data_IF_672493783836
#
_entry.id   IF_672493783836
#
_cell.length_a   1.000
_cell.length_b   1.000
_cell.length_c   1.000
_cell.angle_alpha   90.00
_cell.angle_beta   90.00
_cell.angle_gamma   90.00
#
_symmetry.space_group_name_H-M   'P 1'
#
loop_
_entity.id
_entity.type
_entity.pdbx_description
1 polymer ?
#
# COMPACT_ATOMS: atom_id res chain seq x y z
N UNK A 1 45.88 49.25 33.02
CA UNK A 1 45.43 48.27 32.14
C UNK A 1 43.64 48.27 32.18
N UNK A 2 42.96 48.68 31.92
CA UNK A 2 41.51 49.04 31.19
C UNK A 2 41.33 47.11 31.22
N UNK A 3 41.24 46.37 31.91
CA UNK A 3 40.30 45.23 31.99
C UNK A 3 38.94 45.64 30.85
N UNK A 4 38.74 45.47 30.23
CA UNK A 4 37.28 45.70 29.30
C UNK A 4 36.15 44.44 29.66
N UNK A 5 35.66 44.52 30.79
CA UNK A 5 34.52 43.72 31.17
C UNK A 5 33.30 43.03 30.50
N UNK A 6 33.86 42.19 29.89
CA UNK A 6 32.96 41.33 28.83
C UNK A 6 31.88 41.55 29.17
N UNK A 7 30.78 42.48 28.89
CA UNK A 7 29.23 42.10 29.29
C UNK A 7 28.32 41.35 28.75
N UNK A 8 28.17 40.11 28.97
CA UNK A 8 27.55 39.22 28.02
C UNK A 8 26.35 39.59 27.23
N UNK A 9 25.40 40.68 28.88
CA UNK A 9 23.92 41.23 28.15
C UNK A 9 23.86 42.23 27.00
N UNK A 10 25.11 42.81 26.24
CA UNK A 10 25.31 43.71 24.91
C UNK A 10 25.77 42.97 23.79
N UNK A 11 25.48 41.86 23.76
CA UNK A 11 26.30 40.82 22.40
C UNK A 11 25.38 40.44 21.76
N UNK A 12 25.12 41.05 20.38
CA UNK A 12 24.14 40.31 19.15
C UNK A 12 23.81 38.80 19.33
N UNK A 13 22.97 38.07 19.45
CA UNK A 13 22.91 36.83 19.16
C UNK A 13 21.86 36.41 18.00
N UNK A 14 22.34 35.13 17.41
CA UNK A 14 21.78 34.71 16.63
C UNK A 14 20.56 33.98 16.60
N UNK A 15 20.33 33.52 17.86
CA UNK A 15 19.08 32.58 18.75
C UNK A 15 17.99 33.82 18.80
N UNK A 16 18.62 35.22 19.31
CA UNK A 16 17.41 36.06 19.78
C UNK A 16 17.36 36.96 18.48
N UNK A 17 15.56 37.09 18.76
CA UNK A 17 15.23 37.75 17.23
C UNK A 17 15.78 39.26 17.54
N UNK A 18 15.36 39.51 18.68
CA UNK A 18 15.30 41.41 19.28
C UNK A 18 17.26 41.16 19.06
N UNK A 19 17.67 40.71 19.04
CA UNK A 19 19.48 41.10 19.16
C UNK A 19 20.50 40.67 17.82
N UNK A 20 19.58 40.39 16.77
CA UNK A 20 20.13 40.21 15.59
C UNK A 20 19.56 38.78 14.30
N UNK A 21 19.06 38.00 15.57
CA UNK A 21 18.57 37.00 15.30
C UNK A 21 17.31 36.77 13.52
N UNK A 22 16.69 38.16 13.59
CA UNK A 22 15.78 38.47 12.21
C UNK A 22 17.23 38.54 11.12
N UNK A 23 18.70 38.87 11.42
CA UNK A 23 19.39 39.32 9.80
C UNK A 23 19.95 38.23 9.57
N UNK A 24 19.84 36.85 10.06
CA UNK A 24 20.05 35.24 9.75
C UNK A 24 18.81 34.58 9.04
N UNK A 25 20.06 34.66 7.40
CA UNK A 25 18.71 34.32 6.67
C UNK A 25 18.47 32.77 6.88
N UNK A 26 17.69 32.07 6.77
CA UNK A 26 17.22 30.46 6.63
C UNK A 26 17.25 30.13 5.18
N UNK A 27 18.38 29.91 4.47
CA UNK A 27 18.53 28.85 3.44
C UNK A 27 17.56 27.98 3.33
N UNK A 28 16.64 27.98 2.73
CA UNK A 28 15.53 26.79 2.47
C UNK A 28 16.32 25.79 1.46
N UNK A 29 16.91 24.53 1.76
CA UNK A 29 17.60 24.02 0.67
C UNK A 29 16.31 22.92 0.26
N UNK A 30 16.14 23.61 -1.09
CA UNK A 30 14.52 23.17 -1.48
C UNK A 30 14.79 21.91 -2.32
N UNK A 31 16.16 21.38 -2.75
CA UNK A 31 16.49 20.05 -3.14
C UNK A 31 16.33 19.06 -2.50
N UNK A 32 16.21 19.43 -1.07
CA UNK A 32 16.92 18.38 -0.21
C UNK A 32 15.71 18.28 0.68
N UNK A 33 14.62 17.58 -0.10
CA UNK A 33 13.21 17.12 0.62
C UNK A 33 13.67 15.52 1.62
N UNK A 34 13.38 15.89 2.67
CA UNK A 34 13.13 14.10 3.07
C UNK A 34 11.81 13.80 3.36
N UNK A 35 11.92 12.69 2.26
CA UNK A 35 10.48 12.28 2.04
C UNK A 35 10.38 11.10 3.37
N UNK A 36 8.75 10.74 3.15
CA UNK A 36 8.63 9.80 4.25
C UNK A 36 8.75 8.45 4.14
N UNK A 37 9.59 7.58 4.82
CA UNK A 37 9.65 6.04 4.34
C UNK A 37 8.26 5.69 4.24
N UNK A 38 8.05 5.17 2.81
CA UNK A 38 6.84 4.43 2.56
C UNK A 38 7.42 2.97 2.32
N UNK A 39 6.62 2.00 2.64
CA UNK A 39 6.44 1.13 1.93
C UNK A 39 5.98 0.72 0.70
N UNK A 40 7.13 -0.42 -0.30
CA UNK A 40 6.66 -0.53 -1.27
C UNK A 40 5.42 -1.55 -2.17
N UNK A 41 5.49 -1.36 -2.99
CA UNK A 41 3.95 -2.41 -3.71
C UNK A 41 4.73 -3.67 -3.93
N UNK A 42 4.22 -4.94 -3.38
CA UNK A 42 4.42 -6.40 -3.33
C UNK A 42 3.96 -7.00 -4.32
N UNK A 43 2.70 -7.01 -4.06
CA UNK A 43 1.75 -8.18 -4.71
C UNK A 43 2.25 -8.11 -5.93
N UNK A 44 2.21 -7.51 -7.16
CA UNK A 44 3.04 -7.37 -8.51
C UNK A 44 4.15 -8.21 -8.41
N UNK A 45 5.20 -8.39 -7.35
CA UNK A 45 6.45 -8.88 -7.35
C UNK A 45 6.00 -10.57 -7.06
N UNK A 46 5.32 -10.59 -6.41
CA UNK A 46 4.68 -11.94 -5.40
C UNK A 46 4.07 -12.71 -6.97
N UNK A 47 3.71 -12.06 -8.12
CA UNK A 47 3.29 -12.80 -9.44
C UNK A 47 1.54 -12.83 -9.65
N UNK A 48 1.33 -12.24 -9.05
CA UNK A 48 -0.38 -11.71 -9.22
C UNK A 48 0.03 -11.07 -10.88
N UNK A 49 -1.06 -11.59 -11.55
CA UNK A 49 -1.42 -11.70 -12.83
C UNK A 49 -2.31 -10.10 -13.59
N UNK A 50 -1.75 -9.68 -14.02
CA UNK A 50 -3.10 -8.54 -14.36
C UNK A 50 -3.31 -8.52 -15.52
N UNK A 51 -4.75 -8.39 -15.86
CA UNK A 51 -5.25 -8.89 -17.04
C UNK A 51 -5.84 -7.03 -17.64
N UNK A 52 -5.25 -6.27 -18.74
CA UNK A 52 -5.74 -4.84 -19.34
C UNK A 52 -6.41 -5.61 -20.14
N UNK A 53 -7.56 -4.20 -20.50
CA UNK A 53 -7.87 -3.93 -21.20
C UNK A 53 -9.84 -4.96 -21.37
N UNK A 54 -10.29 -5.32 -19.85
CA UNK A 54 -11.34 -5.68 -19.24
C UNK A 54 -12.12 -4.56 -19.23
N UNK A 55 -13.61 -4.83 -20.06
CA UNK A 55 -14.75 -3.69 -20.26
C UNK A 55 -16.44 -4.45 -19.33
N UNK A 56 -16.15 -4.15 -18.09
CA UNK A 56 -17.19 -4.46 -17.30
C UNK A 56 -17.09 -5.36 -16.35
N UNK A 57 -18.09 -6.32 -16.44
CA UNK A 57 -18.25 -7.07 -15.77
C UNK A 57 -17.43 -8.23 -16.25
N UNK A 58 -16.57 -9.07 -15.61
CA UNK A 58 -15.77 -10.52 -16.57
C UNK A 58 -16.15 -11.74 -15.80
N UNK A 59 -16.86 -12.50 -16.50
CA UNK A 59 -16.08 -14.38 -15.70
C UNK A 59 -15.13 -14.97 -16.08
N UNK A 60 -14.96 -15.33 -15.27
CA UNK A 60 -13.23 -16.51 -15.58
C UNK A 60 -13.84 -17.76 -15.41
N UNK A 61 -13.94 -19.04 -16.53
CA UNK A 61 -14.35 -20.51 -15.68
C UNK A 61 -13.48 -20.80 -15.40
N UNK A 62 -13.82 -21.54 -13.78
CA UNK A 62 -12.69 -22.72 -13.33
C UNK A 62 -13.44 -24.01 -13.16
N UNK A 63 -12.53 -24.93 -12.78
CA UNK A 63 -13.15 -25.89 -12.57
C UNK A 63 -12.98 -26.29 -11.15
N UNK A 64 -14.54 -26.66 -10.48
CA UNK A 64 -14.84 -26.80 -9.08
C UNK A 64 -14.40 -27.98 -8.59
N UNK A 65 -14.78 -29.20 -9.66
CA UNK A 65 -14.61 -30.35 -8.78
C UNK A 65 -14.01 -31.83 -10.04
N UNK A 66 -12.98 -31.94 -9.47
CA UNK A 66 -12.19 -33.30 -10.99
C UNK A 66 -12.96 -34.31 -10.89
N UNK A 67 -12.91 -35.12 -11.76
CA UNK A 67 -12.72 -36.88 -11.79
C UNK A 67 -12.20 -37.18 -10.96
N UNK A 68 -12.72 -38.37 -10.19
CA UNK A 68 -12.49 -39.35 -9.25
C UNK A 68 -11.77 -40.52 -10.18
N UNK A 69 -10.55 -40.93 -9.57
CA UNK A 69 -10.02 -42.32 -9.67
C UNK A 69 -10.00 -43.17 -8.28
N UNK A 70 -10.51 -44.63 -8.37
CA UNK A 70 -10.48 -45.40 -7.80
C UNK A 70 -10.32 -46.96 -7.91
N UNK A 71 -9.70 -47.72 -6.68
CA UNK A 71 -9.01 -49.09 -7.60
C UNK A 71 -10.59 -49.64 -7.15
N UNK A 72 -10.50 -50.45 -8.17
CA UNK A 72 -11.99 -51.85 -8.84
C UNK A 72 -11.45 -53.09 -8.12
N UNK A 73 -12.15 -53.97 -7.72
CA UNK A 73 -12.28 -55.26 -7.74
C UNK A 73 -12.76 -55.84 -9.18
N UNK A 74 -12.38 -57.42 -9.78
CA UNK A 74 -12.13 -57.83 -10.56
C UNK A 74 -14.21 -58.09 -10.73
N UNK A 75 -14.80 -58.25 -9.89
CA UNK A 75 -16.59 -57.91 -9.65
C UNK A 75 -16.77 -56.26 -9.90
N UNK A 76 -16.00 -55.14 -9.46
CA UNK A 76 -16.76 -54.35 -9.36
C UNK A 76 -17.67 -53.32 -10.59
N UNK A 77 -18.88 -52.49 -10.27
CA UNK A 77 -18.70 -51.66 -11.19
C UNK A 77 -18.58 -51.01 -11.43
N UNK A 78 -18.26 -50.19 -12.46
CA UNK A 78 -17.79 -48.58 -12.80
C UNK A 78 -18.75 -47.41 -12.30
N UNK A 79 -17.89 -46.65 -11.83
CA UNK A 79 -19.06 -45.21 -11.42
C UNK A 79 -18.45 -44.57 -12.31
N UNK A 80 -19.15 -43.92 -12.95
CA UNK A 80 -18.76 -42.60 -13.75
C UNK A 80 -18.50 -41.42 -12.90
N UNK A 81 -17.32 -40.33 -12.81
CA UNK A 81 -17.09 -39.40 -11.96
C UNK A 81 -17.21 -37.87 -13.54
N UNK A 82 -18.02 -36.81 -13.01
CA UNK A 82 -17.97 -36.25 -13.91
C UNK A 82 -16.88 -34.90 -13.40
N UNK A 83 -16.09 -34.08 -14.50
CA UNK A 83 -16.28 -32.93 -14.18
C UNK A 83 -16.60 -31.72 -14.00
N UNK A 84 -16.92 -30.95 -12.00
CA UNK A 84 -17.79 -29.90 -12.67
C UNK A 84 -17.13 -28.49 -12.95
N UNK A 85 -17.83 -27.90 -13.38
CA UNK A 85 -17.37 -26.43 -13.83
C UNK A 85 -18.31 -25.14 -12.76
N UNK A 86 -17.17 -24.14 -12.23
CA UNK A 86 -17.95 -23.16 -12.21
C UNK A 86 -17.08 -21.94 -12.58
N UNK A 87 -17.69 -20.42 -12.28
CA UNK A 87 -16.85 -19.23 -13.23
C UNK A 87 -16.74 -18.25 -11.34
N UNK A 88 -15.62 -17.80 -11.74
CA UNK A 88 -15.39 -16.11 -10.78
C UNK A 88 -15.48 -15.18 -11.51
N UNK A 89 -16.66 -14.43 -11.49
CA UNK A 89 -17.02 -13.28 -11.62
C UNK A 89 -15.52 -12.23 -10.89
N UNK A 90 -15.85 -11.23 -11.95
CA UNK A 90 -14.87 -10.41 -11.77
C UNK A 90 -15.32 -8.74 -11.96
N UNK A 91 -15.65 -8.28 -10.69
CA UNK A 91 -16.14 -6.84 -10.87
C UNK A 91 -15.44 -5.58 -10.66
N UNK A 92 -15.83 -4.55 -11.47
CA UNK A 92 -14.49 -3.24 -11.17
C UNK A 92 -15.06 -2.71 -9.74
N UNK A 93 -13.38 -2.15 -9.17
CA UNK A 93 -13.86 -1.69 -8.34
C UNK A 93 -13.11 -0.07 -8.49
N UNK A 94 -13.41 0.45 -7.74
CA UNK A 94 -12.74 1.89 -8.20
C UNK A 94 -11.74 2.61 -6.90
N UNK A 95 -10.47 2.44 -6.73
CA UNK A 95 -9.99 3.66 -6.28
C UNK A 95 -9.35 4.69 -6.23
N UNK A 96 -9.55 5.63 -5.60
CA UNK A 96 -9.51 7.29 -5.74
C UNK A 96 -8.22 7.91 -4.60
N UNK A 97 -7.52 8.65 -4.70
CA UNK A 97 -6.82 9.43 -3.76
C UNK A 97 -7.41 10.74 -4.57
N UNK A 98 -7.27 11.92 -3.66
CA UNK A 98 -7.84 13.07 -4.21
C UNK A 98 -6.44 13.99 -2.88
N UNK A 99 -6.20 15.38 -3.66
CA UNK A 99 -5.75 16.52 -2.90
C UNK A 99 -5.44 17.62 -3.54
N UNK A 100 -5.67 18.64 -2.42
CA UNK A 100 -6.11 19.89 -2.82
C UNK A 100 -5.02 20.57 -2.17
N UNK A 101 -4.44 21.93 -3.24
CA UNK A 101 -3.42 22.38 -3.23
C UNK A 101 -3.86 23.89 -3.38
N UNK A 102 -3.43 25.02 -2.89
CA UNK A 102 -3.52 26.46 -3.52
C UNK A 102 -2.67 26.99 -4.65
N UNK A 103 -2.86 28.00 -5.54
CA UNK A 103 -2.32 28.27 -6.67
C UNK A 103 -1.39 29.05 -5.91
N UNK A 104 -1.42 29.72 -5.16
CA UNK A 104 -0.24 30.62 -3.93
C UNK A 104 0.71 30.00 -3.74
N UNK A 105 0.45 28.42 -3.85
CA UNK A 105 1.28 27.50 -2.54
C UNK A 105 2.16 26.83 -3.90
N UNK A 106 1.83 26.75 -5.44
CA UNK A 106 2.23 26.40 -6.72
C UNK A 106 3.54 27.80 -6.86
N UNK A 107 2.37 29.00 -6.93
CA UNK A 107 3.69 29.65 -7.57
C UNK A 107 4.83 30.08 -6.69
N UNK A 108 4.22 30.34 -5.40
CA UNK A 108 5.52 30.77 -4.54
C UNK A 108 6.91 29.94 -3.58
N UNK A 109 6.43 28.27 -4.14
CA UNK A 109 7.09 27.50 -3.76
C UNK A 109 8.34 27.39 -4.42
N UNK A 110 9.52 27.19 -4.29
CA UNK A 110 10.88 26.90 -4.40
C UNK A 110 10.75 25.56 -4.36
N UNK A 111 10.29 24.36 -4.48
CA UNK A 111 9.90 23.07 -4.65
C UNK A 111 9.11 22.67 -5.74
N UNK A 112 9.11 21.74 -6.57
CA UNK A 112 8.39 21.73 -7.87
C UNK A 112 6.75 20.45 -6.96
N UNK A 113 5.97 21.30 -5.82
CA UNK A 113 4.98 20.61 -5.11
C UNK A 113 4.43 20.02 -6.03
N UNK A 114 4.12 19.80 -7.25
CA UNK A 114 2.83 19.41 -8.03
C UNK A 114 3.69 18.23 -8.40
N UNK A 115 4.77 18.22 -8.65
CA UNK A 115 5.76 16.78 -8.93
C UNK A 115 5.74 15.59 -8.11
N UNK A 116 5.71 16.38 -6.70
CA UNK A 116 5.86 15.96 -5.25
C UNK A 116 4.52 15.24 -4.81
N UNK A 117 3.21 16.02 -4.67
CA UNK A 117 2.19 15.55 -4.72
C UNK A 117 1.88 14.28 -5.63
N UNK A 118 1.88 14.66 -7.00
CA UNK A 118 1.87 13.09 -8.29
C UNK A 118 2.39 12.05 -7.72
N UNK A 119 3.97 12.15 -7.00
CA UNK A 119 4.50 11.00 -6.80
C UNK A 119 4.19 10.24 -5.71
N UNK A 120 3.98 11.01 -4.46
CA UNK A 120 3.06 10.63 -3.03
C UNK A 120 1.58 10.18 -3.52
N UNK A 121 1.03 10.36 -4.29
CA UNK A 121 -0.18 10.20 -4.61
C UNK A 121 -0.31 8.47 -5.32
N UNK A 122 0.50 8.50 -5.85
CA UNK A 122 1.00 7.27 -6.75
C UNK A 122 1.28 6.21 -5.57
N UNK A 123 2.33 6.53 -4.71
CA UNK A 123 2.97 5.53 -3.64
C UNK A 123 1.39 5.65 -3.17
N UNK A 124 0.89 6.06 -2.41
CA UNK A 124 -0.19 6.27 -1.48
C UNK A 124 -1.66 5.26 -2.26
N UNK A 125 -1.92 5.03 -3.41
CA UNK A 125 -2.52 4.34 -4.16
C UNK A 125 -2.20 2.95 -4.34
N UNK A 126 -0.69 2.67 -4.45
CA UNK A 126 0.10 1.35 -4.58
C UNK A 126 0.12 0.88 -3.42
N UNK A 127 0.22 1.37 -2.25
CA UNK A 127 -0.15 0.84 -0.81
C UNK A 127 -1.50 0.47 -0.40
N UNK A 128 -2.68 1.10 -1.10
CA UNK A 128 -3.76 0.94 -0.87
C UNK A 128 -4.37 -0.17 -1.61
N UNK A 129 -3.35 -0.59 -2.90
CA UNK A 129 -3.91 -1.49 -3.71
C UNK A 129 -3.35 -2.73 -3.03
N UNK A 130 -2.07 -2.99 -2.56
CA UNK A 130 -1.47 -4.19 -1.83
C UNK A 130 -2.46 -4.59 -0.68
N UNK A 131 -2.61 -3.30 0.39
CA UNK A 131 -3.52 -3.62 1.47
C UNK A 131 -4.92 -4.40 0.65
N UNK A 132 -5.65 -3.73 0.28
CA UNK A 132 -7.00 -4.36 -0.38
C UNK A 132 -6.56 -5.65 -0.63
N UNK A 133 -5.49 -5.95 -1.49
CA UNK A 133 -5.57 -7.19 -2.57
C UNK A 133 -5.21 -8.68 -1.66
N UNK A 134 -4.32 -8.11 -0.25
CA UNK A 134 -4.02 -9.01 0.70
C UNK A 134 -5.47 -9.10 1.54
N UNK A 135 -5.93 -8.08 2.28
CA UNK A 135 -6.72 -7.93 3.34
C UNK A 135 -7.95 -7.02 3.06
N UNK A 136 -8.38 -7.12 1.79
CA UNK A 136 -9.84 -6.34 1.42
C UNK A 136 -11.01 -7.25 2.10
N UNK A 137 -11.73 -6.13 2.42
CA UNK A 137 -13.33 -6.70 3.01
C UNK A 137 -14.29 -7.24 2.61
N UNK A 138 -14.43 -6.69 0.85
CA UNK A 138 -15.17 -7.35 0.07
C UNK A 138 -16.46 -6.09 0.49
N UNK A 139 -16.39 -5.11 1.36
CA UNK A 139 -17.70 -4.14 1.55
C UNK A 139 -17.04 -2.91 1.65
N UNK A 140 -17.80 -2.09 1.63
CA UNK A 140 -17.48 -0.50 1.18
C UNK A 140 -17.02 0.10 -0.15
N UNK A 141 -17.55 -1.26 -1.10
CA UNK A 141 -16.59 -0.59 -2.33
C UNK A 141 -15.25 -1.57 -2.50
N UNK A 142 -15.06 -2.05 -1.39
CA UNK A 142 -13.12 -2.64 -1.30
C UNK A 142 -13.49 -4.28 -2.34
N UNK A 143 -12.65 -4.33 -3.05
CA UNK A 143 -12.32 -6.12 -3.36
C UNK A 143 -11.97 -6.74 -2.05
N UNK A 144 -12.83 -8.13 -2.14
CA UNK A 144 -12.09 -9.42 -1.50
C UNK A 144 -10.69 -9.34 -1.56
N UNK A 145 -9.85 -9.52 -0.64
CA UNK A 145 -8.79 -9.88 -0.41
C UNK A 145 -8.12 -11.55 0.01
N UNK A 146 -6.99 -11.84 -0.29
CA UNK A 146 -6.84 -12.98 -0.48
C UNK A 146 -7.27 -13.51 1.42
N UNK A 147 -6.90 -12.89 2.26
CA UNK A 147 -7.26 -13.51 3.14
C UNK A 147 -8.83 -13.28 4.14
N UNK A 148 -9.88 -12.81 3.20
CA UNK A 148 -10.83 -12.82 3.20
C UNK A 148 -11.86 -13.56 2.51
N UNK A 149 -10.85 -14.48 1.57
CA UNK A 149 -11.36 -15.12 0.50
C UNK A 149 -11.99 -16.44 1.12
N UNK A 150 -13.00 -17.16 0.53
CA UNK A 150 -14.11 -18.29 1.13
C UNK A 150 -13.06 -19.31 0.56
N UNK A 151 -12.92 -20.28 1.87
CA UNK A 151 -12.63 -21.88 1.16
C UNK A 151 -10.60 -21.32 1.72
N UNK A 152 -10.02 -20.42 2.18
CA UNK A 152 -8.94 -20.81 2.25
C UNK A 152 -8.76 -20.75 3.55
N UNK A 153 -7.66 -22.08 3.59
CA UNK A 153 -7.47 -22.63 5.40
C UNK A 153 -6.70 -22.04 5.80
N UNK A 154 -7.58 -21.23 6.93
CA UNK A 154 -6.83 -20.51 8.23
C UNK A 154 -6.46 -21.52 9.43
N UNK A 155 -4.82 -21.48 9.83
CA UNK A 155 -4.37 -21.92 10.80
C UNK A 155 -4.81 -21.12 11.93
N UNK A 156 -5.79 -21.44 12.69
CA UNK A 156 -5.56 -20.46 14.34
C UNK A 156 -4.45 -20.86 14.87
N UNK A 157 -3.71 -19.86 15.08
CA UNK A 157 -2.76 -19.80 16.55
C UNK A 157 -3.04 -19.63 17.64
N UNK A 158 -3.15 -20.79 18.60
CA UNK A 158 -3.56 -19.93 20.15
C UNK A 158 -2.69 -18.67 20.29
N UNK A 159 -2.96 -18.54 21.76
CA UNK A 159 -1.77 -17.20 22.64
C UNK A 159 -0.88 -16.88 21.99
N UNK A 160 0.02 -17.71 21.07
CA UNK A 160 1.36 -17.21 20.81
C UNK A 160 1.91 -18.28 19.97
N UNK A 161 2.25 -17.85 18.68
CA UNK A 161 3.04 -18.23 17.63
C UNK A 161 4.38 -19.06 17.94
N UNK A 162 4.06 -20.41 17.93
CA UNK A 162 5.49 -21.28 17.97
C UNK A 162 5.67 -22.53 17.05
N UNK A 163 7.16 -22.02 17.05
CA UNK A 163 8.09 -23.06 15.84
C UNK A 163 7.06 -24.32 15.59
N UNK A 164 6.71 -24.48 16.66
CA UNK A 164 6.06 -26.39 16.46
C UNK A 164 4.51 -26.46 15.52
N UNK A 165 3.78 -24.93 15.36
CA UNK A 165 2.68 -24.56 15.07
C UNK A 165 2.77 -24.23 13.56
N UNK A 166 3.93 -23.90 13.05
CA UNK A 166 4.25 -23.09 11.49
C UNK A 166 4.97 -24.47 10.90
N UNK A 167 5.21 -25.50 10.87
CA UNK A 167 5.98 -26.87 10.70
C UNK A 167 4.42 -27.73 10.55
#
# INVERSE_FOLDING_TARGET
EDMMTFNPKAVMQAGDATKGGFTVGTDILGGELIEILRNKMYISRLGARSLSGLVGNVAVPRVTGGATAYWLSETGAVTASDQAFGQLGLTPHRLVGDTAYTKELLMQSSISVEGFIREDLMRVLAIALDLAAINGSGASGQPVGILNTTGIGAVTFGAAATWAKVI
#
